data_IF_528724210469
#
_entry.id   IF_528724210469
#
_cell.length_a   1.000
_cell.length_b   1.000
_cell.length_c   1.000
_cell.angle_alpha   90.00
_cell.angle_beta   90.00
_cell.angle_gamma   90.00
#
_symmetry.space_group_name_H-M   'P 1'
#
loop_
_entity.id
_entity.type
_entity.pdbx_description
1 polymer ?
#
# COMPACT_ATOMS: atom_id res chain seq x y z
N UNK A 1 -37.65 -4.14 -19.73
CA UNK A 1 -36.30 -4.69 -19.80
C UNK A 1 -36.50 -5.27 -18.33
N UNK A 2 -36.05 -6.39 -18.38
CA UNK A 2 -36.58 -6.86 -17.09
C UNK A 2 -35.28 -6.77 -16.49
N UNK A 3 -35.98 -6.62 -15.08
CA UNK A 3 -34.61 -6.63 -14.06
C UNK A 3 -33.78 -7.81 -14.11
N UNK A 4 -33.77 -8.80 -14.70
CA UNK A 4 -32.96 -10.36 -14.47
C UNK A 4 -32.08 -9.96 -15.58
N UNK A 5 -32.34 -9.27 -16.63
CA UNK A 5 -31.53 -8.89 -17.61
C UNK A 5 -29.96 -7.56 -17.12
N UNK A 6 -30.60 -7.10 -16.38
CA UNK A 6 -29.55 -5.73 -16.10
C UNK A 6 -28.90 -6.02 -14.98
N UNK A 7 -29.56 -7.10 -14.24
CA UNK A 7 -28.75 -7.72 -13.26
C UNK A 7 -27.47 -8.71 -13.48
N UNK A 8 -27.60 -9.61 -14.26
CA UNK A 8 -26.71 -9.94 -15.09
C UNK A 8 -25.72 -9.28 -15.89
N UNK A 9 -26.37 -8.33 -16.47
CA UNK A 9 -25.44 -7.48 -17.36
C UNK A 9 -24.34 -6.56 -16.18
N UNK A 10 -24.77 -5.74 -15.16
CA UNK A 10 -24.13 -5.58 -14.14
C UNK A 10 -23.36 -6.26 -13.46
N UNK A 11 -23.44 -7.29 -13.32
CA UNK A 11 -22.53 -8.30 -12.91
C UNK A 11 -21.17 -8.57 -13.67
N UNK A 12 -21.55 -8.88 -14.88
CA UNK A 12 -20.72 -9.39 -15.70
C UNK A 12 -19.96 -8.34 -16.49
N UNK A 13 -20.43 -6.91 -16.30
CA UNK A 13 -19.82 -5.98 -16.44
C UNK A 13 -18.79 -5.16 -15.21
N UNK A 14 -19.38 -5.32 -13.90
CA UNK A 14 -17.93 -5.07 -12.99
C UNK A 14 -17.08 -6.41 -12.57
N UNK A 15 -17.39 -7.80 -13.25
CA UNK A 15 -16.11 -9.00 -13.39
C UNK A 15 -15.41 -8.53 -14.06
N UNK A 16 -16.20 -8.14 -15.32
CA UNK A 16 -14.86 -7.74 -16.76
C UNK A 16 -13.70 -6.48 -16.60
N UNK A 17 -14.27 -5.89 -15.53
CA UNK A 17 -13.77 -4.58 -15.00
C UNK A 17 -12.80 -4.89 -14.41
N UNK A 18 -13.53 -5.88 -13.36
CA UNK A 18 -11.62 -6.40 -12.20
C UNK A 18 -11.17 -7.27 -13.03
N UNK A 19 -11.44 -8.23 -13.46
CA UNK A 19 -10.28 -9.19 -14.20
C UNK A 19 -9.77 -8.34 -15.26
N UNK A 20 -9.85 -7.31 -15.82
CA UNK A 20 -9.21 -6.30 -16.85
C UNK A 20 -8.00 -5.62 -16.34
N UNK A 21 -8.92 -4.92 -14.84
CA UNK A 21 -7.91 -4.77 -13.59
C UNK A 21 -6.86 -5.18 -12.86
N UNK A 22 -7.50 -6.45 -12.56
CA UNK A 22 -6.01 -7.38 -12.11
C UNK A 22 -5.16 -7.80 -13.30
N UNK A 23 -5.27 -8.08 -14.57
CA UNK A 23 -4.60 -8.86 -15.28
C UNK A 23 -3.04 -7.50 -15.06
N UNK A 24 -4.49 -6.51 -15.99
CA UNK A 24 -3.24 -5.58 -16.54
C UNK A 24 -1.79 -5.10 -15.14
N UNK A 25 -2.97 -4.97 -14.13
CA UNK A 25 -1.65 -4.48 -12.71
C UNK A 25 -0.89 -6.04 -12.09
N UNK A 26 -1.31 -7.59 -12.58
CA UNK A 26 -0.21 -8.62 -12.13
C UNK A 26 0.54 -8.30 -13.25
N UNK A 27 0.44 -7.71 -14.14
CA UNK A 27 1.46 -7.90 -15.83
C UNK A 27 2.40 -6.66 -15.09
N UNK A 28 1.99 -5.71 -14.86
CA UNK A 28 2.89 -4.39 -14.05
C UNK A 28 3.80 -4.68 -13.14
N UNK A 29 2.93 -5.16 -11.91
CA UNK A 29 3.22 -6.48 -10.80
C UNK A 29 4.36 -6.87 -10.93
N UNK A 30 4.60 -7.67 -11.84
CA UNK A 30 5.55 -8.67 -12.03
C UNK A 30 6.77 -7.62 -12.33
N UNK A 31 6.46 -7.25 -13.36
CA UNK A 31 7.90 -5.98 -13.60
C UNK A 31 8.65 -5.25 -12.60
N UNK A 32 7.44 -5.10 -12.06
CA UNK A 32 8.49 -3.92 -10.67
C UNK A 32 9.05 -4.68 -9.80
N UNK A 33 8.33 -6.47 -9.19
CA UNK A 33 8.84 -6.99 -8.42
C UNK A 33 10.25 -7.80 -9.04
N UNK A 34 10.02 -7.76 -10.41
CA UNK A 34 11.19 -8.37 -10.97
C UNK A 34 12.56 -7.66 -10.92
N UNK A 35 12.17 -6.20 -10.92
CA UNK A 35 13.71 -4.88 -11.11
C UNK A 35 13.46 -4.74 -9.71
N UNK A 36 12.86 -5.19 -8.75
CA UNK A 36 13.12 -5.32 -6.96
C UNK A 36 14.26 -6.77 -6.84
N UNK A 37 13.64 -7.48 -7.29
CA UNK A 37 14.69 -9.23 -7.32
C UNK A 37 15.71 -8.87 -7.74
N UNK A 38 15.51 -8.26 -8.73
CA UNK A 38 17.16 -7.53 -9.80
C UNK A 38 18.20 -6.91 -9.10
N UNK A 39 17.34 -6.21 -8.10
CA UNK A 39 18.26 -5.40 -6.69
C UNK A 39 19.47 -6.51 -6.19
N UNK A 40 18.71 -7.69 -5.66
CA UNK A 40 19.28 -7.93 -4.84
C UNK A 40 19.75 -9.36 -5.34
N UNK A 41 19.53 -9.79 -6.69
CA UNK A 41 19.91 -10.88 -7.65
C UNK A 41 20.38 -10.57 -9.43
N UNK A 42 21.30 -10.31 -10.18
CA UNK A 42 21.54 -9.89 -11.32
C UNK A 42 20.41 -10.97 -12.15
N UNK A 43 20.46 -12.44 -12.00
CA UNK A 43 20.15 -13.70 -12.66
C UNK A 43 18.42 -13.38 -12.57
N UNK A 44 17.79 -12.44 -11.20
CA UNK A 44 15.92 -13.01 -11.38
C UNK A 44 15.90 -11.78 -12.13
N UNK A 45 16.58 -10.70 -12.66
CA UNK A 45 16.48 -9.22 -13.74
C UNK A 45 16.66 -9.99 -14.92
N UNK A 46 16.28 -11.46 -15.43
CA UNK A 46 16.78 -11.54 -16.65
C UNK A 46 15.23 -11.68 -16.56
N UNK A 47 14.25 -11.45 -18.01
CA UNK A 47 13.15 -11.40 -18.13
C UNK A 47 13.36 -12.91 -18.89
N UNK A 48 14.24 -13.12 -19.86
CA UNK A 48 14.02 -14.17 -20.68
C UNK A 48 14.29 -15.72 -19.87
N UNK A 49 14.27 -15.86 -18.29
CA UNK A 49 14.37 -16.28 -17.84
C UNK A 49 12.74 -17.11 -17.61
N UNK A 50 12.51 -18.49 -17.77
CA UNK A 50 11.20 -19.01 -17.63
C UNK A 50 11.44 -19.31 -15.87
N UNK A 51 12.22 -19.90 -15.34
CA UNK A 51 11.99 -20.10 -13.81
C UNK A 51 12.30 -18.42 -12.55
N UNK A 52 12.89 -17.10 -13.40
CA UNK A 52 12.63 -16.30 -12.57
C UNK A 52 11.17 -15.61 -13.11
N UNK A 53 10.62 -15.81 -14.40
CA UNK A 53 9.12 -14.99 -14.67
C UNK A 53 8.21 -16.34 -13.99
N UNK A 54 8.70 -17.53 -13.63
CA UNK A 54 7.67 -18.35 -12.98
C UNK A 54 7.44 -17.86 -11.74
N UNK A 55 8.78 -17.89 -11.16
CA UNK A 55 9.04 -17.32 -9.74
C UNK A 55 8.22 -15.99 -9.16
N UNK A 56 8.56 -14.94 -10.08
CA UNK A 56 7.76 -13.71 -9.91
C UNK A 56 6.25 -13.96 -9.73
N UNK A 57 5.81 -14.16 -10.95
CA UNK A 57 4.44 -14.56 -11.12
C UNK A 57 3.84 -15.44 -9.93
N UNK A 58 4.03 -16.53 -9.46
CA UNK A 58 3.91 -16.66 -8.60
C UNK A 58 3.59 -15.90 -7.11
N UNK A 59 4.73 -15.71 -7.21
CA UNK A 59 4.63 -14.46 -5.54
C UNK A 59 3.84 -13.36 -6.52
N UNK A 60 3.56 -12.55 -7.53
CA UNK A 60 2.73 -11.92 -7.74
C UNK A 60 1.24 -12.40 -7.29
N UNK A 61 0.43 -13.47 -7.59
CA UNK A 61 -0.28 -13.94 -7.97
C UNK A 61 -0.83 -14.29 -6.24
N UNK A 62 0.11 -15.07 -5.59
CA UNK A 62 0.00 -15.09 -4.20
C UNK A 62 -0.09 -13.41 -3.17
N UNK A 63 0.63 -12.75 -3.66
CA UNK A 63 -0.04 -11.33 -2.95
C UNK A 63 -0.82 -10.70 -3.22
N UNK A 64 -1.67 -11.32 -4.65
CA UNK A 64 -3.01 -10.88 -4.48
C UNK A 64 -4.39 -11.32 -4.17
N UNK A 65 -3.85 -12.98 -4.05
CA UNK A 65 -4.59 -13.68 -3.13
C UNK A 65 -4.69 -13.48 -1.25
N UNK A 66 -3.90 -12.84 -1.16
CA UNK A 66 -3.44 -12.40 0.33
C UNK A 66 -4.46 -11.41 0.20
N UNK A 67 -4.33 -10.17 -0.49
CA UNK A 67 -4.93 -9.22 -0.40
C UNK A 67 -6.45 -10.02 -0.59
N UNK A 68 -7.05 -10.44 -1.21
CA UNK A 68 -8.48 -10.70 -1.20
C UNK A 68 -8.76 -11.36 -0.24
N UNK A 69 -7.84 -12.21 0.75
CA UNK A 69 -8.05 -12.84 2.17
C UNK A 69 -8.21 -11.97 3.41
N UNK A 70 -7.29 -11.07 3.08
CA UNK A 70 -7.54 -9.72 3.92
C UNK A 70 -8.62 -8.69 4.02
N UNK A 71 -9.44 -8.77 2.85
CA UNK A 71 -10.09 -7.90 2.29
C UNK A 71 -11.79 -9.11 2.63
N UNK A 72 -11.58 -9.97 2.88
CA UNK A 72 -12.62 -10.90 3.17
C UNK A 72 -12.58 -10.99 4.41
N UNK A 73 -11.82 -11.28 5.29
CA UNK A 73 -11.73 -11.45 7.21
C UNK A 73 -11.58 -10.02 7.71
N UNK A 74 -10.94 -8.89 7.25
CA UNK A 74 -10.72 -7.62 8.19
C UNK A 74 -12.41 -7.57 7.83
N UNK A 75 -12.62 -7.32 9.43
CA UNK A 75 -13.83 -6.24 9.69
C UNK A 75 -14.19 -5.21 9.49
N UNK A 76 -12.67 -4.14 9.13
CA UNK A 76 -12.96 -3.01 8.96
C UNK A 76 -13.54 -2.63 7.69
N UNK A 77 -13.59 -3.62 6.32
CA UNK A 77 -13.32 -3.86 5.55
C UNK A 77 -12.75 -3.75 4.63
N UNK A 78 -11.49 -4.34 4.04
CA UNK A 78 -10.33 -3.94 3.96
C UNK A 78 -9.55 -2.87 3.05
N UNK A 79 -10.89 -1.80 2.33
CA UNK A 79 -11.18 -0.61 1.56
C UNK A 79 -10.00 0.08 2.28
N UNK A 80 -10.76 0.58 3.86
CA UNK A 80 -10.35 0.98 4.35
C UNK A 80 -8.57 1.06 5.54
N UNK A 81 -8.42 0.12 5.43
CA UNK A 81 -6.87 -0.01 5.42
C UNK A 81 -5.96 0.52 4.00
N UNK A 82 -6.82 -0.29 3.03
CA UNK A 82 -6.17 0.33 1.50
C UNK A 82 -5.92 1.25 1.37
N UNK A 83 -6.77 2.30 1.57
CA UNK A 83 -7.07 3.35 0.67
C UNK A 83 -6.47 4.25 1.59
N UNK A 84 -6.15 4.45 2.75
CA UNK A 84 -4.87 5.55 3.02
C UNK A 84 -3.35 5.14 2.23
N UNK A 85 -3.51 3.29 2.36
CA UNK A 85 -2.02 3.31 1.80
C UNK A 85 -1.86 3.97 0.05
N UNK A 86 -2.79 3.33 -0.67
CA UNK A 86 -2.73 3.93 -1.57
C UNK A 86 -2.16 5.80 -1.94
N UNK A 87 -2.24 6.21 -0.39
CA UNK A 87 -2.74 7.91 -0.83
C UNK A 87 -1.07 8.53 -0.54
N UNK A 88 -0.65 7.31 0.57
CA UNK A 88 0.66 7.45 0.90
C UNK A 88 1.46 7.23 -0.25
N UNK A 89 1.28 5.94 -0.76
CA UNK A 89 2.06 5.45 -1.99
C UNK A 89 2.22 6.15 -3.13
N UNK A 90 1.08 7.06 -3.20
CA UNK A 90 0.91 7.92 -4.32
C UNK A 90 1.63 9.26 -4.30
N UNK A 91 1.81 9.90 -2.60
CA UNK A 91 2.56 10.97 -2.17
C UNK A 91 3.90 10.61 -2.57
N UNK A 92 4.70 9.46 -2.01
CA UNK A 92 6.21 9.00 -2.46
C UNK A 92 6.30 9.16 -3.79
N UNK A 93 5.80 8.15 -4.50
CA UNK A 93 5.68 8.09 -5.97
C UNK A 93 5.77 9.69 -6.84
N UNK A 94 5.13 10.60 -6.49
CA UNK A 94 5.37 11.94 -6.48
C UNK A 94 6.21 12.32 -6.44
N UNK A 95 6.75 12.48 -4.88
CA UNK A 95 8.16 12.63 -4.41
C UNK A 95 9.14 12.32 -5.31
N UNK A 96 9.24 11.07 -5.69
CA UNK A 96 10.62 10.76 -6.30
C UNK A 96 9.97 11.52 -7.90
N UNK A 97 8.57 11.40 -8.53
CA UNK A 97 9.07 12.06 -9.79
C UNK A 97 9.77 13.42 -9.71
N UNK A 98 8.94 14.13 -8.56
CA UNK A 98 9.13 15.89 -8.82
C UNK A 98 10.70 15.99 -8.29
N UNK A 99 11.48 15.03 -7.78
CA UNK A 99 12.98 14.80 -7.08
C UNK A 99 13.66 14.31 -8.96
N UNK A 100 13.36 13.65 -9.47
CA UNK A 100 13.65 12.98 -11.00
C UNK A 100 13.84 14.63 -11.84
N UNK A 101 12.38 15.57 -11.58
CA UNK A 101 12.19 16.72 -13.16
C UNK A 101 13.52 17.65 -12.29
N UNK A 102 13.62 17.67 -10.73
CA UNK A 102 14.47 18.78 -10.64
C UNK A 102 15.98 18.17 -11.09
N UNK A 103 16.53 17.15 -11.22
CA UNK A 103 17.51 16.53 -11.11
C UNK A 103 17.77 16.80 -12.65
N UNK A 104 16.70 16.90 -13.42
CA UNK A 104 16.67 16.80 -14.97
C UNK A 104 16.45 18.12 -15.49
N UNK A 105 16.44 19.24 -14.29
CA UNK A 105 16.34 20.95 -15.26
C UNK A 105 18.00 21.29 -14.39
N UNK A 106 18.56 21.04 -13.46
CA UNK A 106 19.88 21.14 -13.29
C UNK A 106 20.52 20.41 -14.40
N UNK A 107 20.87 19.30 -15.16
CA UNK A 107 21.51 18.71 -16.15
C UNK A 107 21.37 19.21 -17.40
N UNK A 108 20.08 19.70 -17.39
CA UNK A 108 19.92 20.79 -19.00
C UNK A 108 20.22 22.07 -18.52
N UNK A 109 20.95 22.82 -17.20
CA UNK A 109 21.41 23.98 -17.00
C UNK A 109 20.70 25.20 -17.10
N UNK A 110 19.41 24.52 -16.61
CA UNK A 110 17.88 25.63 -16.40
C UNK A 110 17.65 25.61 -14.58
N UNK A 111 18.75 26.19 -14.21
CA UNK A 111 18.55 26.05 -12.12
C UNK A 111 17.37 27.05 -12.32
N UNK A 112 17.81 28.03 -13.15
CA UNK A 112 16.57 29.48 -12.53
C UNK A 112 15.01 29.00 -12.62
N UNK A 113 14.59 27.65 -12.62
CA UNK A 113 13.55 26.94 -13.17
C UNK A 113 13.54 25.85 -11.90
N UNK A 114 14.58 25.12 -11.43
CA UNK A 114 14.58 24.44 -10.69
C UNK A 114 13.54 24.43 -9.02
N UNK A 115 13.21 25.62 -9.33
CA UNK A 115 12.62 26.07 -8.08
C UNK A 115 11.05 25.32 -8.19
N UNK A 116 10.55 25.31 -8.90
CA UNK A 116 8.69 25.02 -9.81
C UNK A 116 8.91 23.22 -9.60
N UNK A 117 10.15 22.50 -9.52
CA UNK A 117 9.97 21.37 -8.66
C UNK A 117 10.33 21.15 -7.28
N UNK A 118 11.26 22.12 -6.68
CA UNK A 118 11.83 21.94 -5.46
C UNK A 118 10.84 22.47 -4.57
N UNK A 119 9.55 23.41 -4.78
CA UNK A 119 8.80 23.99 -3.89
C UNK A 119 7.56 22.99 -3.52
N UNK A 120 6.92 22.29 -4.82
CA UNK A 120 6.17 21.46 -4.33
C UNK A 120 6.77 20.22 -3.81
N UNK A 121 7.99 19.96 -3.78
CA UNK A 121 8.79 18.42 -3.24
C UNK A 121 8.92 19.29 -2.09
N UNK A 122 9.37 19.72 -1.96
CA UNK A 122 9.53 20.44 -0.46
C UNK A 122 8.12 20.38 0.62
N UNK A 123 7.09 20.82 0.03
CA UNK A 123 5.67 20.70 0.65
C UNK A 123 5.04 19.25 1.10
N UNK A 124 5.09 18.67 0.00
CA UNK A 124 5.37 17.42 -0.27
C UNK A 124 5.66 16.05 0.97
N UNK A 125 7.07 16.94 0.80
CA UNK A 125 8.09 15.83 1.51
C UNK A 125 7.71 16.57 3.46
N UNK A 126 7.57 17.76 3.38
CA UNK A 126 7.05 18.34 4.81
C UNK A 126 5.31 17.48 4.82
N UNK A 127 4.52 17.54 4.73
CA UNK A 127 3.43 16.73 4.93
C UNK A 127 3.55 15.48 4.94
N UNK A 128 4.64 14.52 4.06
CA UNK A 128 4.60 13.18 4.40
C UNK A 128 5.45 12.96 5.85
N UNK A 129 6.23 13.52 5.69
CA UNK A 129 7.01 13.13 7.07
C UNK A 129 6.42 13.57 8.71
N UNK A 130 5.74 14.34 8.30
CA UNK A 130 4.75 15.51 9.48
C UNK A 130 3.75 14.51 9.76
N UNK A 131 3.20 13.62 9.07
CA UNK A 131 2.13 12.41 8.99
C UNK A 131 2.68 11.45 9.20
N UNK A 132 3.78 10.69 8.91
CA UNK A 132 4.34 9.51 9.26
C UNK A 132 5.42 10.07 10.82
N UNK A 133 5.45 11.27 11.20
CA UNK A 133 5.58 11.26 12.67
C UNK A 133 4.58 11.20 13.46
N UNK A 134 3.62 12.16 12.98
CA UNK A 134 2.16 12.08 13.80
C UNK A 134 1.96 10.00 13.94
N UNK A 135 1.63 9.50 13.15
CA UNK A 135 1.93 8.28 12.90
C UNK A 135 2.85 7.00 14.26
N UNK A 136 3.55 7.30 14.29
CA UNK A 136 4.67 6.89 15.16
C UNK A 136 5.11 7.67 16.52
N UNK A 137 4.46 8.53 16.69
CA UNK A 137 4.59 9.35 17.92
C UNK A 137 3.17 10.10 18.85
N UNK A 138 2.28 10.36 17.95
CA UNK A 138 1.33 10.73 18.40
C UNK A 138 0.32 10.00 19.64
N UNK A 139 -0.04 10.74 20.78
CA UNK A 139 -0.45 10.13 21.95
C UNK A 139 -2.09 10.20 21.58
N UNK A 140 -2.47 10.35 20.39
CA UNK A 140 -4.26 10.27 19.86
C UNK A 140 -4.17 8.59 19.79
N UNK A 141 -4.89 7.79 20.28
CA UNK A 141 -5.41 6.85 19.54
C UNK A 141 -5.82 6.45 18.02
N UNK A 142 -6.00 7.61 17.91
CA UNK A 142 -6.73 7.79 15.80
C UNK A 142 -5.72 8.41 15.37
N UNK A 143 -4.52 8.34 15.44
CA UNK A 143 -3.51 8.63 14.66
C UNK A 143 -1.90 7.95 15.03
N UNK A 144 -1.87 7.87 16.18
CA UNK A 144 -0.46 6.85 16.62
C UNK A 144 -0.67 5.17 16.80
N UNK A 145 0.31 4.90 15.82
CA UNK A 145 0.44 3.35 16.36
C UNK A 145 0.71 2.83 18.00
N UNK A 146 1.24 3.53 18.20
CA UNK A 146 2.11 3.25 19.84
C UNK A 146 0.80 3.36 20.63
N UNK A 147 -0.01 4.77 20.49
CA UNK A 147 -1.14 4.64 21.22
C UNK A 147 -2.40 4.12 20.79
N UNK A 148 -2.51 3.46 19.65
CA UNK A 148 -3.63 2.05 19.24
C UNK A 148 -2.63 0.99 20.41
N UNK A 149 -1.56 0.59 19.85
CA UNK A 149 -1.09 -0.65 21.02
C UNK A 149 -1.31 -0.64 22.08
N UNK A 150 -0.85 0.84 22.87
CA UNK A 150 -1.33 0.68 24.31
C UNK A 150 -2.79 0.29 24.80
N UNK A 151 -3.58 1.24 24.21
CA UNK A 151 -5.31 0.95 24.05
C UNK A 151 -5.81 -0.36 23.84
N UNK A 152 -5.12 -1.30 22.66
CA UNK A 152 -5.78 -2.42 22.74
C UNK A 152 -4.75 -3.69 24.40
N UNK A 153 -3.58 -3.11 24.62
CA UNK A 153 -3.12 -3.70 25.68
C UNK A 153 -3.84 -3.61 26.71
N UNK A 154 -4.39 -2.48 26.65
CA UNK A 154 -4.93 -2.01 28.28
C UNK A 154 -6.59 -2.92 28.14
N UNK A 155 -7.19 -3.23 27.00
CA UNK A 155 -8.32 -3.81 26.37
C UNK A 155 -8.10 -4.92 26.60
N UNK A 156 -6.97 -6.04 26.38
CA UNK A 156 -6.73 -7.04 26.63
C UNK A 156 -6.86 -7.42 28.40
N UNK A 157 -5.66 -6.31 29.00
CA UNK A 157 -5.10 -6.36 30.56
C UNK A 157 -6.93 -6.25 31.24
N UNK A 158 -8.27 -5.60 30.94
CA UNK A 158 -9.04 -5.05 31.55
C UNK A 158 -9.95 -6.66 31.19
N UNK A 159 -9.94 -7.61 30.30
CA UNK A 159 -11.12 -8.26 29.90
C UNK A 159 -12.29 -7.99 29.50
N UNK A 160 -12.30 -6.98 29.33
CA UNK A 160 -13.32 -5.82 28.29
C UNK A 160 -13.68 -5.89 27.22
N UNK A 161 -13.20 -6.99 26.08
CA UNK A 161 -12.96 -7.26 24.93
C UNK A 161 -14.63 -6.78 24.21
N UNK A 162 -14.34 -5.97 23.17
CA UNK A 162 -15.47 -5.54 22.12
C UNK A 162 -15.88 -6.73 21.44
N UNK A 163 -17.66 -7.38 21.38
CA UNK A 163 -17.74 -8.51 20.75
C UNK A 163 -17.34 -8.14 19.75
N UNK A 164 -16.35 -7.66 19.07
CA UNK A 164 -15.86 -6.93 17.74
C UNK A 164 -14.55 -7.76 17.46
N UNK A 165 -13.69 -8.06 18.41
CA UNK A 165 -12.43 -8.43 18.72
C UNK A 165 -12.38 -9.96 19.45
N UNK A 166 -11.70 -10.85 18.77
CA UNK A 166 -10.97 -12.16 19.71
C UNK A 166 -9.81 -11.74 19.91
N UNK A 167 -9.41 -12.17 21.54
CA UNK A 167 -8.25 -11.96 22.20
C UNK A 167 -7.09 -12.42 21.45
N UNK A 168 -7.18 -13.19 20.67
CA UNK A 168 -5.89 -13.60 19.62
C UNK A 168 -5.96 -12.47 18.38
N UNK A 169 -6.64 -11.84 17.67
CA UNK A 169 -6.50 -10.78 17.19
C UNK A 169 -6.12 -9.46 17.75
N UNK A 170 -6.45 -9.08 18.93
CA UNK A 170 -6.08 -7.98 19.38
C UNK A 170 -4.65 -8.13 19.84
N UNK A 171 -4.04 -9.54 20.42
CA UNK A 171 -2.70 -9.76 20.60
C UNK A 171 -2.15 -9.33 19.00
N UNK A 172 -2.09 -9.58 18.12
CA UNK A 172 -1.92 -9.65 16.68
C UNK A 172 -1.64 -8.32 16.06
N UNK A 173 -2.86 -7.15 16.79
CA UNK A 173 -2.72 -5.92 16.51
C UNK A 173 -2.00 -5.09 16.91
N UNK A 174 -1.64 -5.03 18.34
CA UNK A 174 -0.79 -4.75 19.62
C UNK A 174 0.59 -5.19 18.49
N UNK A 175 1.05 -6.35 18.57
CA UNK A 175 2.55 -6.62 17.73
C UNK A 175 2.92 -5.63 16.67
N UNK A 176 1.54 -6.40 15.88
CA UNK A 176 1.98 -4.95 14.23
C UNK A 176 1.93 -3.73 14.25
N UNK A 177 1.02 -3.04 15.53
CA UNK A 177 0.98 -1.64 15.99
C UNK A 177 2.35 -1.35 16.43
N UNK A 178 3.16 -2.17 17.36
CA UNK A 178 4.64 -1.87 17.83
C UNK A 178 5.62 -2.25 17.02
N UNK A 179 5.40 -3.18 15.92
CA UNK A 179 6.43 -2.84 14.53
C UNK A 179 6.33 -2.32 13.82
N UNK A 180 4.88 -1.50 13.35
CA UNK A 180 4.56 -0.58 12.13
C UNK A 180 5.56 0.88 13.31
N UNK A 181 5.63 0.84 14.70
CA UNK A 181 6.11 2.37 15.21
C UNK A 181 7.69 2.22 15.01
N UNK A 182 8.21 0.91 14.71
CA UNK A 182 10.09 0.94 14.97
C UNK A 182 10.61 0.67 13.76
#
# INVERSE_FOLDING_TARGET
MDVAFWYHFAILFEALFILTAVDAGTRAARFMLQDLLGVVSPGLKRTDSLPANLLATALCVLAWGYFLHQGVVDPLGGINTLWPLFGIANQMLAGMALMLCAVVLFKMKRQRYAWVALVPTAWLLICTLTAGWQKAFSPDTKIGFLAIANKFQAMIDSGNISPQYTESQLAQLVFNNRLDAG
#
